data_IF_256014972027
#
_entry.id   IF_256014972027
#
_cell.length_a   1.000
_cell.length_b   1.000
_cell.length_c   1.000
_cell.angle_alpha   90.00
_cell.angle_beta   90.00
_cell.angle_gamma   90.00
#
_symmetry.space_group_name_H-M   'P 1'
#
loop_
_entity.id
_entity.type
_entity.pdbx_description
1 polymer ?
#
# COMPACT_ATOMS: atom_id res chain seq x y z
N UNK A 1 -1.56 -9.90 -23.02
CA UNK A 1 -0.43 -10.16 -23.53
C UNK A 1 0.42 -10.71 -22.53
N UNK A 2 1.07 -11.84 -22.29
CA UNK A 2 2.25 -12.59 -21.38
C UNK A 2 3.02 -11.44 -21.33
N UNK A 3 3.46 -10.98 -20.13
CA UNK A 3 4.41 -10.43 -19.42
C UNK A 3 5.60 -11.73 -19.27
N UNK A 4 6.14 -12.24 -20.80
CA UNK A 4 7.34 -13.42 -21.02
C UNK A 4 8.28 -12.37 -20.66
N UNK A 5 8.90 -12.02 -19.48
CA UNK A 5 10.53 -12.22 -18.73
C UNK A 5 11.14 -12.75 -20.26
N UNK A 6 11.65 -12.18 -21.10
CA UNK A 6 12.54 -12.97 -22.07
C UNK A 6 13.96 -12.68 -22.13
N UNK A 7 14.90 -13.15 -21.32
CA UNK A 7 16.37 -12.85 -21.13
C UNK A 7 16.68 -12.87 -22.83
N UNK A 8 17.96 -12.27 -23.54
CA UNK A 8 19.04 -12.58 -24.16
C UNK A 8 19.83 -11.08 -23.60
N UNK A 9 20.86 -11.45 -24.22
CA UNK A 9 22.88 -11.13 -23.05
C UNK A 9 23.23 -10.04 -23.37
N UNK A 10 23.78 -9.74 -22.19
CA UNK A 10 25.09 -8.83 -22.17
C UNK A 10 25.02 -7.57 -23.03
N UNK A 11 24.86 -6.13 -22.41
CA UNK A 11 25.37 -5.06 -22.65
C UNK A 11 25.04 -3.99 -21.15
N UNK A 12 26.18 -3.37 -21.12
CA UNK A 12 26.03 -2.65 -20.10
C UNK A 12 25.29 -1.32 -19.86
N UNK A 13 23.95 -0.98 -19.36
CA UNK A 13 23.59 -0.33 -18.65
C UNK A 13 22.26 -0.59 -16.88
N UNK A 14 23.45 -1.48 -17.07
CA UNK A 14 21.97 -2.75 -15.60
C UNK A 14 22.22 -1.79 -14.37
N UNK A 15 22.14 -0.51 -14.15
CA UNK A 15 22.01 -0.07 -12.88
C UNK A 15 20.43 0.52 -12.10
N UNK A 16 19.99 1.08 -13.17
CA UNK A 16 18.64 1.67 -13.05
C UNK A 16 17.38 0.22 -13.01
N UNK A 17 17.38 -0.69 -13.82
CA UNK A 17 16.47 -1.42 -13.79
C UNK A 17 15.94 -2.42 -12.42
N UNK A 18 17.64 -2.90 -11.75
CA UNK A 18 17.73 -3.10 -10.52
C UNK A 18 16.47 -2.76 -9.26
N UNK A 19 16.68 -1.49 -9.30
CA UNK A 19 15.81 -0.63 -8.10
C UNK A 19 14.39 -0.72 -7.85
N UNK A 20 13.55 -0.73 -9.21
CA UNK A 20 12.40 -1.18 -9.42
C UNK A 20 11.59 -2.33 -9.07
N UNK A 21 12.71 -3.49 -8.74
CA UNK A 21 12.22 -4.95 -8.29
C UNK A 21 12.36 -4.99 -6.73
N UNK A 22 12.80 -3.77 -5.97
CA UNK A 22 12.67 -4.33 -4.76
C UNK A 22 11.89 -3.59 -4.21
N UNK A 23 10.54 -2.99 -5.21
CA UNK A 23 9.19 -3.21 -4.31
C UNK A 23 8.19 -3.98 -3.99
N UNK A 24 8.32 -5.13 -4.58
CA UNK A 24 7.59 -6.37 -4.45
C UNK A 24 8.52 -7.56 -3.72
N UNK A 25 8.52 -7.52 -2.47
CA UNK A 25 8.85 -8.25 -1.31
C UNK A 25 10.26 -8.52 -1.64
N UNK A 26 10.87 -9.03 -0.57
CA UNK A 26 11.97 -9.88 0.19
C UNK A 26 11.80 -11.19 -0.12
N UNK A 27 11.52 -12.02 -0.99
CA UNK A 27 11.47 -13.30 -1.40
C UNK A 27 12.29 -13.53 -2.76
N UNK A 28 13.80 -14.33 -2.75
CA UNK A 28 14.27 -14.63 -3.38
C UNK A 28 13.27 -15.55 -4.54
N UNK A 29 12.92 -15.34 -5.37
CA UNK A 29 12.11 -16.10 -6.59
C UNK A 29 12.36 -15.02 -7.97
N UNK A 30 12.72 -15.92 -8.68
CA UNK A 30 13.21 -14.80 -10.10
C UNK A 30 11.73 -14.47 -10.99
N UNK A 31 10.84 -14.63 -10.45
CA UNK A 31 9.60 -14.17 -11.23
C UNK A 31 8.30 -14.77 -10.56
N UNK A 32 7.45 -13.33 -10.55
CA UNK A 32 6.15 -13.44 -9.95
C UNK A 32 5.28 -13.45 -10.58
N UNK A 33 4.34 -14.22 -10.64
CA UNK A 33 3.00 -13.96 -11.80
C UNK A 33 1.56 -13.73 -10.65
N UNK A 34 1.00 -12.93 -11.64
CA UNK A 34 -0.56 -12.09 -11.43
C UNK A 34 -1.53 -11.94 -11.74
N UNK A 35 -2.22 -13.17 -11.16
CA UNK A 35 -3.72 -12.79 -11.83
C UNK A 35 -5.01 -11.95 -10.70
N UNK A 36 -5.37 -11.47 -11.58
CA UNK A 36 -6.84 -10.58 -11.20
C UNK A 36 -8.06 -11.80 -11.49
N UNK A 37 -9.13 -11.52 -10.87
CA UNK A 37 -10.20 -12.44 -11.36
C UNK A 37 -11.75 -11.23 -10.83
N UNK A 38 -12.47 -10.96 -12.14
CA UNK A 38 -13.51 -10.04 -12.12
C UNK A 38 -14.53 -10.75 -12.57
N UNK A 39 -15.91 -10.21 -12.33
CA UNK A 39 -16.97 -10.04 -12.70
C UNK A 39 -17.63 -9.66 -14.35
N UNK A 40 -18.50 -10.69 -14.82
CA UNK A 40 -18.35 -9.89 -16.09
C UNK A 40 -19.00 -8.46 -16.30
N UNK A 41 -18.20 -7.88 -16.72
CA UNK A 41 -18.64 -6.71 -17.33
C UNK A 41 -19.58 -6.32 -18.58
N UNK A 42 -20.90 -5.59 -18.20
CA UNK A 42 -21.49 -4.67 -19.80
C UNK A 42 -20.06 -4.04 -20.33
N UNK A 43 -19.96 -4.18 -21.21
CA UNK A 43 -19.01 -2.89 -21.95
C UNK A 43 -19.10 -1.46 -22.06
N UNK A 44 -18.39 -0.79 -21.34
CA UNK A 44 -17.87 1.01 -22.27
C UNK A 44 -16.91 1.44 -21.06
N UNK A 45 -15.30 1.38 -21.34
CA UNK A 45 -14.55 1.73 -20.73
C UNK A 45 -13.40 0.81 -20.62
N UNK A 46 -12.21 1.33 -21.01
CA UNK A 46 -10.73 0.83 -20.96
C UNK A 46 -10.02 0.71 -19.22
N UNK A 47 -9.68 -0.62 -19.38
CA UNK A 47 -8.15 -0.85 -18.08
C UNK A 47 -7.65 -1.87 -18.41
N UNK A 48 -6.84 -2.39 -18.82
CA UNK A 48 -6.29 -3.42 -18.98
C UNK A 48 -5.60 -4.13 -18.14
N UNK A 49 -5.81 -5.51 -17.63
CA UNK A 49 -5.14 -6.77 -17.25
C UNK A 49 -6.00 -8.23 -17.52
N UNK A 50 -5.48 -8.55 -18.86
CA UNK A 50 -5.83 -9.44 -19.40
C UNK A 50 -5.67 -10.86 -18.55
N UNK A 51 -6.95 -11.47 -17.83
CA UNK A 51 -7.00 -12.79 -17.57
C UNK A 51 -8.55 -12.72 -18.37
N UNK A 52 -8.77 -12.37 -19.34
CA UNK A 52 -9.76 -12.77 -20.05
C UNK A 52 -9.91 -14.55 -19.86
N UNK A 53 -10.69 -15.61 -19.22
CA UNK A 53 -11.19 -16.49 -19.63
C UNK A 53 -11.76 -16.35 -20.76
N UNK A 54 -11.67 -16.71 -22.09
CA UNK A 54 -12.15 -16.72 -22.93
C UNK A 54 -13.75 -16.75 -23.49
N UNK A 55 -14.14 -17.22 -22.13
CA UNK A 55 -15.94 -17.91 -22.30
C UNK A 55 -16.22 -16.93 -20.64
N UNK A 56 -17.36 -15.84 -21.26
CA UNK A 56 -18.46 -15.44 -20.00
C UNK A 56 -18.63 -16.72 -19.67
N UNK A 57 -18.25 -16.71 -18.14
CA UNK A 57 -18.53 -17.76 -17.23
C UNK A 57 -19.47 -16.27 -16.04
N UNK A 58 -20.46 -16.77 -15.47
CA UNK A 58 -21.37 -16.02 -14.60
C UNK A 58 -20.16 -16.55 -13.46
N UNK A 59 -20.15 -15.82 -12.56
CA UNK A 59 -19.58 -15.66 -10.99
C UNK A 59 -20.37 -16.83 -9.95
N UNK A 60 -21.11 -17.02 -10.31
CA UNK A 60 -22.10 -17.80 -9.22
C UNK A 60 -21.48 -19.09 -8.27
N UNK A 61 -21.17 -18.97 -7.17
CA UNK A 61 -21.09 -20.54 -6.66
C UNK A 61 -20.17 -21.21 -7.38
N UNK A 62 -19.00 -21.13 -7.73
CA UNK A 62 -17.58 -21.89 -8.04
C UNK A 62 -17.79 -22.42 -6.62
N UNK A 63 -18.18 -23.54 -6.42
CA UNK A 63 -17.62 -23.90 -4.94
C UNK A 63 -15.86 -24.43 -5.38
N UNK A 64 -15.35 -24.11 -4.68
CA UNK A 64 -13.73 -23.48 -4.40
C UNK A 64 -12.54 -24.49 -5.19
N UNK A 65 -13.47 -25.74 -5.09
CA UNK A 65 -12.67 -26.99 -6.28
C UNK A 65 -13.08 -26.52 -7.74
N UNK A 66 -13.72 -26.34 -8.25
CA UNK A 66 -14.29 -25.67 -9.62
C UNK A 66 -13.04 -24.84 -9.93
N UNK A 67 -13.09 -23.77 -9.17
CA UNK A 67 -12.15 -22.48 -9.95
C UNK A 67 -10.43 -23.33 -9.86
N UNK A 68 -10.34 -24.16 -8.60
CA UNK A 68 -9.30 -24.75 -8.99
C UNK A 68 -9.02 -25.91 -10.04
N UNK A 69 -10.16 -26.39 -10.69
CA UNK A 69 -9.70 -27.53 -11.50
C UNK A 69 -9.35 -26.62 -12.91
N UNK A 70 -10.54 -25.49 -13.28
CA UNK A 70 -10.25 -24.51 -13.83
C UNK A 70 -8.74 -23.67 -13.58
N UNK A 71 -7.96 -23.65 -12.24
CA UNK A 71 -6.41 -23.49 -12.13
C UNK A 71 -5.64 -24.09 -12.22
N UNK A 72 -5.61 -25.58 -12.64
CA UNK A 72 -4.84 -26.21 -13.11
C UNK A 72 -3.50 -25.84 -14.51
N UNK A 73 -4.06 -25.11 -14.94
CA UNK A 73 -3.11 -24.04 -15.98
C UNK A 73 -2.43 -23.24 -14.83
N UNK A 74 -2.66 -22.46 -14.18
CA UNK A 74 -1.71 -21.58 -13.36
C UNK A 74 -0.67 -22.39 -12.29
N UNK A 75 -0.53 -23.34 -12.78
CA UNK A 75 1.57 -23.37 -12.49
C UNK A 75 2.33 -22.43 -12.83
N UNK A 76 1.95 -21.36 -11.79
CA UNK A 76 3.03 -19.95 -11.70
C UNK A 76 2.82 -19.29 -10.68
N UNK A 77 1.35 -19.08 -10.43
CA UNK A 77 0.83 -17.65 -10.00
C UNK A 77 1.14 -17.41 -8.62
N UNK A 78 1.55 -16.11 -8.13
CA UNK A 78 2.06 -15.86 -6.89
C UNK A 78 1.50 -15.23 -6.17
N UNK A 79 0.57 -14.46 -6.80
CA UNK A 79 -0.67 -13.51 -5.80
C UNK A 79 -1.95 -13.60 -6.88
N UNK A 80 -2.58 -13.85 -6.12
CA UNK A 80 -3.74 -13.05 -6.50
C UNK A 80 -5.04 -12.38 -5.85
N UNK A 81 -5.68 -11.24 -6.77
CA UNK A 81 -6.15 -10.12 -6.64
C UNK A 81 -8.21 -10.80 -6.80
N UNK A 82 -8.17 -11.15 -5.51
CA UNK A 82 -9.88 -11.69 -6.05
C UNK A 82 -11.20 -10.32 -5.64
N UNK A 83 -11.95 -10.18 -6.50
CA UNK A 83 -12.89 -9.33 -6.60
C UNK A 83 -14.74 -9.57 -6.26
N UNK A 84 -15.19 -8.53 -6.15
CA UNK A 84 -16.90 -8.82 -5.49
C UNK A 84 -17.85 -8.30 -6.53
N UNK A 85 -17.41 -8.22 -7.68
CA UNK A 85 -18.92 -7.99 -8.69
C UNK A 85 -19.43 -9.43 -8.58
N UNK A 86 -21.05 -9.21 -9.24
CA UNK A 86 -21.57 -10.15 -9.55
C UNK A 86 -21.52 -11.50 -8.54
N UNK A 87 -21.59 -11.33 -7.52
CA UNK A 87 -21.53 -12.11 -6.32
C UNK A 87 -23.06 -12.89 -5.93
N UNK A 88 -23.67 -13.26 -6.51
CA UNK A 88 -25.26 -13.67 -6.13
C UNK A 88 -25.41 -13.27 -4.55
N UNK A 89 -25.46 -11.98 -4.10
CA UNK A 89 -25.35 -11.63 -2.67
C UNK A 89 -25.18 -12.80 -1.82
N UNK A 90 -24.10 -13.46 -1.90
CA UNK A 90 -23.29 -14.56 -0.67
C UNK A 90 -22.09 -13.62 -0.05
N UNK A 91 -22.66 -13.65 1.08
CA UNK A 91 -21.74 -12.77 1.83
C UNK A 91 -20.36 -12.86 2.03
N UNK A 92 -19.18 -12.15 1.92
CA UNK A 92 -17.93 -12.00 1.71
C UNK A 92 -17.97 -12.95 3.06
N UNK A 93 -18.16 -12.95 3.51
CA UNK A 93 -17.68 -13.95 4.72
C UNK A 93 -17.58 -15.42 4.50
N UNK A 94 -18.14 -15.57 3.48
CA UNK A 94 -18.70 -17.32 2.82
C UNK A 94 -17.36 -17.67 1.76
N UNK A 95 -17.61 -16.41 0.93
CA UNK A 95 -17.58 -16.79 -0.88
C UNK A 95 -15.69 -16.53 -0.67
N UNK A 96 -15.23 -15.62 0.51
CA UNK A 96 -13.49 -15.51 0.25
C UNK A 96 -13.14 -16.79 0.95
N UNK A 97 -13.56 -17.65 1.75
CA UNK A 97 -13.63 -18.50 3.01
C UNK A 97 -13.18 -19.71 1.74
N UNK A 98 -14.18 -19.76 0.81
CA UNK A 98 -13.90 -20.52 -0.24
C UNK A 98 -12.71 -20.81 -1.10
N UNK A 99 -12.29 -19.82 -1.32
CA UNK A 99 -11.40 -19.30 -1.84
C UNK A 99 -10.08 -19.82 -1.19
N UNK A 100 -9.99 -18.96 -0.50
CA UNK A 100 -9.01 -19.52 0.85
C UNK A 100 -8.46 -20.77 1.01
N UNK A 101 -9.60 -21.70 1.45
CA UNK A 101 -9.49 -23.12 1.30
C UNK A 101 -8.72 -23.82 -0.22
N UNK A 102 -9.24 -23.30 -1.05
CA UNK A 102 -9.04 -23.36 -2.34
C UNK A 102 -7.85 -23.51 -2.91
N UNK A 103 -7.05 -22.26 -2.14
CA UNK A 103 -5.87 -21.57 -2.46
C UNK A 103 -4.43 -22.75 -1.70
N UNK A 104 -5.08 -23.09 -0.54
CA UNK A 104 -4.48 -23.45 0.33
C UNK A 104 -4.60 -25.12 0.04
N UNK A 105 -5.39 -25.71 -0.24
CA UNK A 105 -5.30 -27.26 -1.69
C UNK A 105 -4.52 -27.34 -2.06
N UNK A 106 -3.97 -26.21 -3.24
CA UNK A 106 -2.88 -26.47 -4.00
C UNK A 106 -1.25 -26.74 -3.41
N UNK A 107 -1.52 -26.37 -2.49
CA UNK A 107 -0.13 -26.43 -1.33
C UNK A 107 0.90 -25.11 -2.58
N UNK A 108 0.80 -24.44 -3.23
CA UNK A 108 1.72 -23.21 -3.71
C UNK A 108 1.32 -22.11 -2.95
N UNK A 109 2.32 -20.95 -2.05
CA UNK A 109 1.76 -20.13 -1.51
C UNK A 109 2.00 -19.27 -2.06
N UNK A 110 0.62 -18.71 -2.44
CA UNK A 110 0.09 -17.53 -2.93
C UNK A 110 -0.69 -17.12 -2.10
N UNK A 111 0.08 -15.62 -2.17
CA UNK A 111 -0.55 -14.05 -1.54
C UNK A 111 -1.83 -13.67 -2.31
N UNK A 112 -2.91 -14.34 -1.32
CA UNK A 112 -4.59 -13.70 -1.40
C UNK A 112 -4.66 -12.72 -0.85
N UNK A 113 -5.33 -11.25 -1.87
CA UNK A 113 -5.54 -10.14 -2.05
C UNK A 113 -7.00 -10.42 -1.66
N UNK A 114 -7.86 -9.90 -1.18
CA UNK A 114 -9.54 -9.59 -1.14
C UNK A 114 -9.86 -8.35 -1.83
N UNK A 115 -10.68 -7.96 -2.70
CA UNK A 115 -11.14 -6.58 -3.10
C UNK A 115 -12.85 -6.78 -3.36
N UNK A 116 -13.03 -6.41 -1.83
CA UNK A 116 -14.88 -5.86 -1.43
C UNK A 116 -15.29 -5.13 -0.98
N UNK A 117 -14.17 -4.33 -1.13
CA UNK A 117 -14.17 -2.72 -0.81
C UNK A 117 -15.01 -2.54 0.45
N UNK A 118 -14.18 -2.89 1.56
CA UNK A 118 -14.78 -3.17 3.02
C UNK A 118 -15.86 -3.63 3.43
N UNK A 119 -16.89 -4.03 2.59
CA UNK A 119 -18.11 -5.06 2.69
C UNK A 119 -18.39 -5.72 3.61
N UNK A 120 -19.21 -5.82 4.98
CA UNK A 120 -18.87 -6.58 6.12
C UNK A 120 -17.47 -6.16 6.61
N UNK A 121 -16.92 -5.09 6.73
CA UNK A 121 -15.55 -4.82 8.03
C UNK A 121 -14.77 -6.41 7.61
N UNK A 122 -14.02 -6.20 6.53
CA UNK A 122 -13.32 -7.54 6.47
C UNK A 122 -11.84 -7.11 7.61
N UNK A 123 -11.59 -6.01 8.35
CA UNK A 123 -10.70 -5.76 9.05
C UNK A 123 -10.65 -6.52 10.30
N UNK A 124 -12.17 -7.14 10.78
CA UNK A 124 -12.68 -7.66 11.81
C UNK A 124 -12.23 -9.45 11.33
N UNK A 125 -12.28 -10.04 10.27
CA UNK A 125 -12.39 -11.50 9.99
C UNK A 125 -11.24 -12.14 8.83
N UNK A 126 -10.89 -11.09 7.53
CA UNK A 126 -10.08 -11.10 6.24
C UNK A 126 -8.66 -11.77 7.14
N UNK A 127 -8.41 -11.21 8.36
CA UNK A 127 -6.53 -12.01 8.45
C UNK A 127 -6.75 -13.32 8.69
N UNK A 128 -7.78 -14.10 8.88
CA UNK A 128 -8.05 -15.08 9.15
C UNK A 128 -8.19 -16.23 7.69
N UNK A 129 -8.35 -15.27 6.94
CA UNK A 129 -8.79 -15.98 5.38
C UNK A 129 -7.85 -15.18 4.27
N UNK A 130 -6.98 -14.77 4.26
CA UNK A 130 -6.33 -13.70 3.20
C UNK A 130 -5.09 -12.61 3.92
N UNK A 131 -4.21 -12.12 2.55
CA UNK A 131 -2.87 -11.75 3.45
C UNK A 131 -3.19 -10.34 3.16
N UNK A 132 -4.43 -9.80 1.88
CA UNK A 132 -5.14 -8.38 2.43
C UNK A 132 -6.28 -8.37 1.94
N UNK A 133 -6.44 -7.44 2.17
CA UNK A 133 -8.26 -6.81 1.75
C UNK A 133 -8.46 -5.48 2.00
N UNK A 134 -9.19 -4.96 0.73
CA UNK A 134 -9.71 -3.81 0.01
C UNK A 134 -10.62 -3.33 1.69
N UNK A 135 -10.35 -2.04 2.04
CA UNK A 135 -11.11 -1.29 3.11
C UNK A 135 -11.82 -0.23 2.35
N UNK A 136 -11.74 0.27 0.98
CA UNK A 136 -12.45 1.23 0.15
C UNK A 136 -12.88 0.47 -1.19
N UNK A 137 -14.01 1.22 -1.54
CA UNK A 137 -13.88 1.57 -2.51
C UNK A 137 -12.68 1.87 -3.53
N UNK A 138 -13.01 2.31 -4.77
CA UNK A 138 -11.84 2.13 -5.74
C UNK A 138 -10.90 3.34 -5.76
N UNK A 139 -9.92 3.49 -5.34
CA UNK A 139 -9.29 4.95 -5.76
C UNK A 139 -9.59 5.57 -7.25
N UNK A 140 -9.32 6.88 -7.26
CA UNK A 140 -8.88 7.06 -8.82
C UNK A 140 -7.53 8.43 -8.16
N UNK A 141 -7.26 9.14 -9.46
CA UNK A 141 -6.06 9.54 -9.50
C UNK A 141 -6.49 11.17 -9.63
N UNK A 142 -7.03 11.95 -8.14
CA UNK A 142 -7.39 13.09 -7.31
C UNK A 142 -6.94 13.15 -6.07
N UNK A 143 -6.63 14.48 -5.64
CA UNK A 143 -6.37 14.68 -4.26
C UNK A 143 -7.65 14.25 -3.29
N UNK A 144 -8.54 15.00 -3.62
CA UNK A 144 -9.75 14.62 -2.77
C UNK A 144 -10.23 12.91 -2.71
N UNK A 145 -9.84 12.08 -3.67
CA UNK A 145 -10.10 10.70 -3.57
C UNK A 145 -9.19 10.27 -2.92
N UNK A 146 -7.72 10.08 -3.08
CA UNK A 146 -6.70 10.05 -2.18
C UNK A 146 -7.13 10.12 -0.52
N UNK A 147 -7.07 11.54 -0.10
CA UNK A 147 -7.38 11.85 1.17
C UNK A 147 -8.83 10.75 1.62
N UNK A 148 -9.64 10.61 1.28
CA UNK A 148 -10.88 10.27 1.05
C UNK A 148 -10.65 8.96 1.37
N UNK A 149 -9.97 8.30 0.73
CA UNK A 149 -9.32 6.81 0.97
C UNK A 149 -8.43 6.20 2.26
N UNK A 150 -7.64 7.40 2.00
CA UNK A 150 -6.54 7.60 3.61
C UNK A 150 -7.40 7.54 4.47
N UNK A 151 -8.13 8.65 4.68
CA UNK A 151 -9.07 8.53 6.24
C UNK A 151 -9.99 7.45 6.46
N UNK A 152 -10.57 6.98 4.87
CA UNK A 152 -11.38 5.65 5.64
C UNK A 152 -10.54 4.47 5.65
N UNK A 153 -9.37 4.50 5.33
CA UNK A 153 -8.49 2.64 5.92
C UNK A 153 -7.69 3.78 7.28
N UNK A 154 -7.23 4.57 7.66
CA UNK A 154 -6.95 4.90 8.95
C UNK A 154 -7.29 4.26 10.20
N UNK A 155 -8.99 4.23 10.13
CA UNK A 155 -9.77 4.13 11.58
C UNK A 155 -9.52 2.29 11.42
N UNK A 156 -9.13 1.47 10.53
CA UNK A 156 -8.75 0.23 10.79
C UNK A 156 -7.60 0.06 11.21
N UNK A 157 -6.33 0.86 11.63
CA UNK A 157 -5.24 0.65 11.83
C UNK A 157 -4.82 -0.11 12.80
N UNK A 158 -5.39 -0.74 14.05
CA UNK A 158 -5.45 -1.74 14.76
C UNK A 158 -5.68 -3.11 14.32
N UNK A 159 -5.95 -3.28 13.38
CA UNK A 159 -6.19 -5.03 12.74
C UNK A 159 -5.46 -5.15 11.40
N UNK A 160 -4.70 -4.34 11.23
CA UNK A 160 -3.79 -4.47 10.02
C UNK A 160 -2.26 -5.15 11.21
N UNK A 161 -1.57 -6.45 10.44
CA UNK A 161 -0.51 -7.23 11.40
C UNK A 161 0.54 -7.67 10.18
N UNK A 162 1.48 -8.32 10.61
CA UNK A 162 2.11 -9.04 9.90
C UNK A 162 1.01 -10.31 9.26
N UNK A 163 1.22 -10.27 8.27
CA UNK A 163 0.61 -11.60 7.49
C UNK A 163 -1.11 -10.94 7.15
N UNK A 164 -1.37 -10.12 7.12
CA UNK A 164 -2.75 -9.33 7.24
C UNK A 164 -2.73 -8.15 7.23
N UNK A 165 -3.22 -7.01 5.96
CA UNK A 165 -3.09 -5.93 5.57
C UNK A 165 -4.03 -5.32 5.59
N UNK A 166 -4.89 -4.06 5.56
CA UNK A 166 -5.40 -2.93 5.00
C UNK A 166 -5.14 -2.40 4.10
N UNK A 167 -5.98 -2.98 2.65
CA UNK A 167 -5.40 -2.23 1.44
C UNK A 167 -6.44 -0.87 1.13
N UNK A 168 -5.84 0.27 0.89
CA UNK A 168 -6.64 1.50 0.57
C UNK A 168 -6.20 1.29 -1.13
N UNK A 169 -6.14 0.15 -1.66
CA UNK A 169 -6.32 0.06 -3.03
C UNK A 169 -4.40 1.01 -3.66
N UNK A 170 -4.41 0.65 -4.99
CA UNK A 170 -3.32 1.00 -5.95
C UNK A 170 -2.95 2.39 -5.42
N UNK A 171 -1.79 2.54 -5.92
CA UNK A 171 -0.62 3.64 -6.35
C UNK A 171 -1.20 4.41 -7.30
N UNK A 172 -1.89 5.70 -7.46
CA UNK A 172 -1.87 6.50 -8.52
C UNK A 172 -0.70 7.46 -8.58
N UNK A 173 0.81 7.20 -8.19
CA UNK A 173 1.41 8.19 -8.40
C UNK A 173 2.44 8.19 -9.88
N UNK A 174 2.45 8.79 -10.59
CA UNK A 174 2.64 9.03 -12.36
C UNK A 174 1.68 8.79 -13.18
N UNK A 175 0.49 9.11 -12.78
CA UNK A 175 -1.16 8.65 -13.18
C UNK A 175 -1.38 10.22 -13.98
N UNK A 176 -0.79 11.50 -13.67
CA UNK A 176 -1.02 12.90 -14.31
C UNK A 176 -2.13 13.73 -13.62
N UNK A 177 -3.37 13.12 -12.82
CA UNK A 177 -4.06 13.63 -11.87
C UNK A 177 -3.70 14.54 -10.96
N UNK A 178 -2.67 14.17 -10.31
CA UNK A 178 -2.44 14.87 -9.39
C UNK A 178 -0.50 15.42 -9.30
N UNK A 179 -0.10 16.71 -8.64
CA UNK A 179 0.86 17.23 -8.41
C UNK A 179 2.28 16.13 -7.81
N UNK A 180 3.10 16.62 -8.35
CA UNK A 180 4.42 16.05 -7.24
C UNK A 180 4.56 16.04 -5.94
N UNK A 181 3.90 17.36 -5.45
CA UNK A 181 3.46 17.38 -3.49
C UNK A 181 2.79 16.30 -2.73
N UNK A 182 1.57 16.20 -4.18
CA UNK A 182 0.35 15.61 -3.99
C UNK A 182 0.50 13.81 -3.78
N UNK A 183 1.69 13.78 -5.03
CA UNK A 183 1.86 12.41 -4.85
C UNK A 183 2.98 11.56 -4.11
N UNK A 184 3.99 12.83 -3.47
CA UNK A 184 4.36 12.32 -2.35
C UNK A 184 3.96 12.49 -0.86
N UNK A 185 2.74 13.05 -0.76
CA UNK A 185 1.80 12.77 0.47
C UNK A 185 1.29 11.35 0.24
N UNK A 186 0.62 11.09 -1.27
CA UNK A 186 -0.27 9.87 -1.42
C UNK A 186 1.10 8.60 -1.25
N UNK A 187 2.39 8.42 -1.46
CA UNK A 187 3.33 7.62 -1.44
C UNK A 187 3.65 7.59 0.21
N UNK A 188 3.64 8.39 0.89
CA UNK A 188 4.06 8.69 2.36
C UNK A 188 2.69 8.09 3.42
N UNK A 189 1.85 8.27 2.78
CA UNK A 189 0.38 7.76 3.76
C UNK A 189 0.04 6.48 3.44
N UNK A 190 0.76 5.91 2.11
CA UNK A 190 0.40 4.27 1.71
C UNK A 190 1.24 3.90 2.46
N UNK A 191 2.68 3.91 2.44
CA UNK A 191 3.45 4.00 3.51
C UNK A 191 4.37 3.78 4.87
N UNK A 192 2.95 4.58 5.17
CA UNK A 192 3.17 4.64 7.14
C UNK A 192 2.21 3.82 7.16
N UNK A 193 0.92 3.51 6.27
CA UNK A 193 -0.08 2.94 6.85
C UNK A 193 0.31 1.72 6.55
N UNK A 194 1.44 0.82 6.06
CA UNK A 194 1.64 -0.24 5.86
C UNK A 194 0.69 -1.35 4.60
N UNK A 195 -0.01 -0.07 3.90
CA UNK A 195 -0.94 -0.56 2.37
C UNK A 195 -0.17 -1.26 1.55
N UNK A 196 -0.02 -2.17 1.13
CA UNK A 196 0.28 -2.55 -0.26
C UNK A 196 0.40 -1.65 -1.48
N UNK A 197 2.17 -1.43 -1.85
CA UNK A 197 2.19 -0.52 -2.78
C UNK A 197 2.28 -1.22 -4.26
N UNK A 198 1.41 -1.35 -4.21
CA UNK A 198 0.87 -1.58 -6.01
C UNK A 198 0.70 -0.73 -6.89
N UNK A 199 1.89 -0.54 -7.60
CA UNK A 199 2.15 0.52 -8.49
C UNK A 199 0.62 0.68 -9.52
N UNK A 200 0.37 1.59 -9.90
CA UNK A 200 -1.25 1.69 -10.81
C UNK A 200 -0.78 2.67 -12.35
N UNK A 201 0.57 2.87 -12.40
CA UNK A 201 1.04 3.63 -13.20
C UNK A 201 1.31 2.93 -14.66
N UNK A 202 1.50 3.27 -15.35
CA UNK A 202 2.86 2.14 -16.92
C UNK A 202 4.02 2.99 -16.19
N UNK A 203 4.76 1.65 -16.23
CA UNK A 203 5.81 1.23 -15.38
C UNK A 203 6.67 1.35 -17.16
N UNK A 204 6.12 1.74 -18.40
CA UNK A 204 7.66 1.83 -19.19
C UNK A 204 7.63 3.05 -19.57
N UNK A 205 6.97 4.20 -19.20
CA UNK A 205 6.78 5.27 -19.64
C UNK A 205 6.81 6.14 -18.04
N UNK A 206 7.40 5.94 -16.77
CA UNK A 206 8.22 6.28 -15.72
C UNK A 206 8.65 7.85 -15.56
N UNK A 207 8.42 9.08 -15.54
CA UNK A 207 9.34 9.94 -15.43
C UNK A 207 10.54 9.91 -14.57
N UNK A 208 10.99 10.88 -14.07
CA UNK A 208 12.41 10.49 -13.41
C UNK A 208 11.49 11.16 -11.76
N UNK A 209 10.91 12.18 -12.31
CA UNK A 209 10.00 12.83 -10.67
C UNK A 209 8.99 11.43 -10.45
N UNK A 210 8.21 11.07 -10.65
CA UNK A 210 7.52 9.05 -10.39
C UNK A 210 8.78 8.63 -9.67
N UNK A 211 10.16 8.10 -10.54
CA UNK A 211 11.12 7.35 -10.18
C UNK A 211 11.37 8.20 -8.33
N UNK A 212 11.63 9.02 -8.75
CA UNK A 212 12.07 9.71 -7.28
C UNK A 212 10.87 9.55 -5.77
N UNK A 213 10.18 9.79 -6.60
CA UNK A 213 8.80 8.96 -5.07
C UNK A 213 8.67 7.93 -4.69
N UNK A 214 8.44 6.76 -5.99
CA UNK A 214 8.13 5.19 -5.77
C UNK A 214 9.41 4.67 -5.19
N UNK A 215 10.88 5.08 -5.91
CA UNK A 215 11.91 4.10 -5.64
C UNK A 215 12.86 5.40 -4.32
N UNK A 216 11.85 5.55 -3.64
CA UNK A 216 12.43 5.89 -2.15
C UNK A 216 12.53 4.57 -1.08
N UNK A 217 14.24 4.36 -1.40
CA UNK A 217 14.51 3.07 -0.52
C UNK A 217 13.44 3.77 1.15
N UNK A 218 13.89 4.87 1.89
CA UNK A 218 13.64 5.03 3.39
C UNK A 218 12.20 4.74 3.70
N UNK A 219 11.27 5.64 2.47
CA UNK A 219 10.30 5.61 2.85
C UNK A 219 9.55 4.45 2.42
N UNK A 220 10.16 3.47 1.51
CA UNK A 220 9.50 1.89 1.32
C UNK A 220 10.17 1.24 2.39
N UNK A 221 11.48 1.59 3.16
CA UNK A 221 12.01 0.47 4.36
C UNK A 221 10.85 0.69 6.06
N UNK A 222 10.46 2.47 5.76
CA UNK A 222 9.19 2.18 6.47
C UNK A 222 8.33 1.52 6.73
N UNK A 223 7.51 1.19 5.47
CA UNK A 223 6.26 0.08 4.55
C UNK A 223 6.55 -1.40 5.09
N UNK A 224 7.98 -1.20 4.93
CA UNK A 224 8.58 -2.96 5.22
C UNK A 224 9.08 -2.93 6.51
N UNK A 225 8.89 -2.27 7.48
CA UNK A 225 9.61 -2.28 8.81
C UNK A 225 9.08 -3.77 9.48
N UNK A 226 10.06 -4.31 10.14
CA UNK A 226 9.33 -5.60 10.69
C UNK A 226 8.58 -5.49 12.00
N UNK A 227 8.23 -4.73 12.75
CA UNK A 227 7.08 -4.29 13.67
C UNK A 227 5.84 -4.36 12.68
N UNK A 228 5.85 -3.92 11.56
CA UNK A 228 4.56 -4.15 10.90
C UNK A 228 3.52 -3.63 11.41
N UNK A 229 3.56 -2.74 12.10
CA UNK A 229 2.24 -1.54 13.24
C UNK A 229 2.04 -0.32 11.81
N UNK A 230 0.77 -0.63 11.18
CA UNK A 230 -0.06 0.55 10.59
C UNK A 230 -0.14 1.75 11.80
N UNK A 231 0.63 3.06 11.26
CA UNK A 231 0.59 4.23 11.67
C UNK A 231 -0.81 4.83 11.64
N UNK A 232 -1.35 5.62 12.58
CA UNK A 232 -2.73 6.30 13.37
C UNK A 232 -2.64 7.51 12.92
N UNK A 233 -3.63 8.55 12.57
CA UNK A 233 -3.68 10.46 13.16
C UNK A 233 -3.68 9.93 14.06
N UNK A 234 -2.53 10.95 15.05
CA UNK A 234 -2.16 11.63 16.78
C UNK A 234 -2.69 12.29 16.90
N UNK A 235 -2.64 13.14 15.58
CA UNK A 235 -3.18 15.10 15.83
C UNK A 235 -3.62 15.68 14.93
N UNK A 236 -5.11 16.06 14.88
CA UNK A 236 -5.78 16.81 13.77
C UNK A 236 -6.19 18.39 14.37
N UNK A 237 -5.77 18.97 13.13
CA UNK A 237 -6.01 20.41 13.40
C UNK A 237 -6.70 20.96 12.49
N UNK A 238 -7.76 20.99 11.90
CA UNK A 238 -8.31 21.41 10.90
C UNK A 238 -8.08 20.26 9.79
N UNK A 239 -7.25 21.19 8.90
CA UNK A 239 -6.75 20.45 7.89
C UNK A 239 -5.21 20.30 7.77
N UNK A 240 -4.86 20.28 8.84
CA UNK A 240 -3.33 19.63 9.35
C UNK A 240 -3.35 18.41 10.26
N UNK A 241 -2.59 17.44 9.82
CA UNK A 241 -3.10 16.36 10.25
C UNK A 241 -1.45 15.65 10.42
N UNK A 242 -1.11 15.05 12.14
CA UNK A 242 0.17 14.27 12.36
C UNK A 242 0.15 12.56 12.23
N UNK A 243 0.52 12.01 11.56
CA UNK A 243 0.30 10.72 11.84
C UNK A 243 1.37 9.84 12.05
N UNK A 244 1.58 9.10 13.54
CA UNK A 244 2.44 8.31 13.75
C UNK A 244 2.49 7.27 14.14
N UNK A 245 3.61 6.33 14.25
CA UNK A 245 3.46 4.79 14.13
C UNK A 245 4.71 4.19 15.11
N UNK A 246 5.05 3.40 15.98
CA UNK A 246 6.20 2.56 16.57
C UNK A 246 7.04 1.62 14.81
N UNK A 247 8.11 2.13 14.84
CA UNK A 247 8.96 1.34 14.16
C UNK A 247 10.33 0.19 15.04
N UNK A 248 10.69 -0.68 14.13
CA UNK A 248 11.71 -1.65 15.17
C UNK A 248 12.91 -0.90 15.51
N UNK A 249 13.50 -1.16 16.84
CA UNK A 249 14.11 -0.84 17.34
C UNK A 249 14.20 0.49 17.87
N UNK A 250 13.02 0.40 18.45
CA UNK A 250 12.25 1.93 19.24
C UNK A 250 12.34 3.28 19.16
N UNK A 251 12.22 3.02 17.62
CA UNK A 251 12.25 4.51 16.58
C UNK A 251 10.99 4.29 15.89
N UNK A 252 10.71 5.80 15.65
CA UNK A 252 8.82 6.19 15.72
C UNK A 252 9.35 6.86 14.43
N UNK A 253 8.01 6.53 13.27
CA UNK A 253 8.06 6.92 12.05
C UNK A 253 6.74 8.35 12.26
N UNK A 254 6.71 9.43 11.82
CA UNK A 254 5.65 10.52 12.23
C UNK A 254 5.60 11.48 10.53
N UNK A 255 4.81 11.63 10.35
CA UNK A 255 4.34 12.15 9.02
C UNK A 255 3.25 13.61 9.19
N UNK A 256 3.24 14.13 8.69
CA UNK A 256 3.44 15.79 8.50
C UNK A 256 2.36 16.21 7.59
N UNK A 257 1.55 15.84 7.46
CA UNK A 257 0.58 16.63 6.41
C UNK A 257 -0.31 17.70 6.38
N UNK A 258 -0.18 18.76 5.45
CA UNK A 258 -1.00 19.97 5.18
C UNK A 258 -1.92 19.87 4.15
N UNK A 259 -2.99 19.78 4.29
CA UNK A 259 -4.09 19.23 3.10
C UNK A 259 -4.58 21.07 2.66
N UNK A 260 -4.22 22.42 3.50
CA UNK A 260 -4.37 23.42 2.93
C UNK A 260 -3.12 23.80 1.89
N UNK A 261 -4.30 24.90 1.18
CA UNK A 261 -3.38 25.42 -0.59
C UNK A 261 -2.43 26.43 0.15
N UNK A 262 -1.84 26.62 1.75
CA UNK A 262 -0.92 27.11 1.92
C UNK A 262 0.06 27.02 3.05
N UNK A 263 1.38 27.14 2.83
CA UNK A 263 2.04 26.38 3.70
C UNK A 263 1.88 26.66 5.61
N UNK A 264 1.84 25.89 5.71
CA UNK A 264 1.34 25.83 7.67
C UNK A 264 2.63 25.43 8.47
N UNK A 265 2.54 26.12 9.62
CA UNK A 265 3.70 25.81 10.57
C UNK A 265 2.82 24.55 11.59
N UNK A 266 3.96 23.31 11.72
CA UNK A 266 3.15 21.90 12.72
C UNK A 266 3.87 21.43 13.35
N UNK A 267 3.44 21.32 14.70
CA UNK A 267 4.01 20.95 15.84
C UNK A 267 3.45 19.61 16.06
N UNK A 268 4.90 18.53 16.47
CA UNK A 268 4.47 17.23 17.02
C UNK A 268 4.65 17.52 18.18
N UNK A 269 4.02 16.68 19.47
CA UNK A 269 4.51 16.91 20.62
C UNK A 269 4.71 15.15 21.51
N UNK A 270 5.80 14.70 22.00
CA UNK A 270 6.18 13.76 22.19
C UNK A 270 5.20 12.89 22.93
N UNK A 271 4.11 13.60 24.10
CA UNK A 271 3.49 13.11 24.18
C UNK A 271 1.78 12.73 23.28
N UNK A 272 1.98 13.05 22.08
CA UNK A 272 1.09 12.62 20.79
C UNK A 272 1.31 11.28 20.33
N UNK A 273 2.42 11.01 20.19
CA UNK A 273 3.40 10.23 19.81
C UNK A 273 3.93 8.51 20.41
N UNK A 274 3.72 8.72 21.73
CA UNK A 274 4.29 7.86 22.87
C UNK A 274 5.60 7.87 23.70
N UNK A 275 6.38 9.42 23.47
CA UNK A 275 7.31 9.06 24.13
C UNK A 275 7.39 9.87 25.65
N UNK A 276 7.38 8.92 26.68
CA UNK A 276 6.69 8.77 27.48
C UNK A 276 7.66 10.43 28.49
N UNK A 277 8.49 10.65 28.27
CA UNK A 277 9.35 11.37 28.91
C UNK A 277 9.93 12.96 27.69
N UNK A 278 9.80 14.37 28.25
CA UNK A 278 9.98 15.33 27.51
C UNK A 278 11.47 15.37 27.27
N UNK A 279 12.76 14.75 28.20
CA UNK A 279 14.07 14.61 28.55
C UNK A 279 14.47 13.90 27.67
N UNK A 280 13.30 12.99 26.79
CA UNK A 280 14.24 12.11 25.46
C UNK A 280 14.52 13.12 24.52
N UNK A 281 16.01 12.84 24.40
CA UNK A 281 16.63 13.40 23.01
C UNK A 281 16.39 12.43 21.88
N UNK A 282 16.06 13.33 21.09
CA UNK A 282 15.54 12.60 19.60
C UNK A 282 16.16 12.92 18.20
N UNK A 283 17.13 12.36 17.54
CA UNK A 283 17.59 12.78 16.16
C UNK A 283 16.27 12.54 15.37
N UNK A 284 16.35 13.59 14.66
CA UNK A 284 14.81 13.11 13.06
C UNK A 284 15.79 13.29 11.91
N UNK A 285 15.63 12.19 11.25
CA UNK A 285 16.00 12.14 9.39
C UNK A 285 14.95 11.58 8.96
N UNK A 286 14.94 13.24 7.77
CA UNK A 286 13.86 13.49 6.91
C UNK A 286 13.81 12.27 6.08
N UNK A 287 12.76 11.89 5.51
CA UNK A 287 13.00 10.42 4.36
C UNK A 287 12.87 11.25 2.93
N UNK A 288 12.53 12.49 2.87
CA UNK A 288 12.12 13.05 1.41
C UNK A 288 13.22 13.79 1.19
N UNK A 289 14.29 14.71 2.20
CA UNK A 289 15.40 15.20 1.57
C UNK A 289 16.96 14.48 2.11
N UNK A 290 16.41 13.10 2.36
CA UNK A 290 17.49 11.76 2.79
C UNK A 290 18.51 12.62 3.87
N UNK A 291 18.15 12.80 4.19
CA UNK A 291 19.29 14.16 5.77
C UNK A 291 18.78 13.98 7.24
N UNK A 292 19.50 13.85 7.77
CA UNK A 292 19.88 13.73 9.60
C UNK A 292 19.37 15.79 9.55
N UNK A 293 18.47 15.53 10.38
CA UNK A 293 18.18 17.07 10.98
C UNK A 293 19.28 17.43 11.86
N UNK A 294 20.71 18.16 11.83
CA UNK A 294 21.65 18.95 12.38
C UNK A 294 21.06 18.73 14.17
N UNK A 295 19.76 19.86 13.77
CA UNK A 295 19.15 19.62 15.59
C UNK A 295 18.70 18.42 15.99
N UNK A 296 19.10 18.42 17.53
CA UNK A 296 18.63 17.49 18.46
C UNK A 296 17.07 17.81 18.46
N UNK A 297 16.21 17.23 19.26
CA UNK A 297 14.80 17.64 19.63
C UNK A 297 14.83 17.08 21.07
N UNK A 298 13.87 17.78 21.51
CA UNK A 298 13.51 17.26 22.95
C UNK A 298 11.78 17.83 23.28
N UNK A 299 10.88 17.40 23.68
CA UNK A 299 9.78 17.42 24.02
C UNK A 299 8.64 17.50 22.64
N UNK A 300 9.28 18.20 21.57
CA UNK A 300 8.04 18.58 20.39
C UNK A 300 9.50 18.33 19.08
N UNK A 301 8.90 18.62 18.27
CA UNK A 301 8.96 18.87 16.47
C UNK A 301 8.39 19.74 15.82
N UNK A 302 8.31 20.80 15.83
CA UNK A 302 8.37 22.09 14.92
C UNK A 302 8.44 22.16 13.33
N UNK A 303 7.46 21.98 12.27
CA UNK A 303 8.82 22.29 10.92
C UNK A 303 7.39 23.04 10.21
N UNK A 304 7.07 23.61 9.06
CA UNK A 304 7.09 23.98 7.83
C UNK A 304 6.60 23.33 6.79
N UNK A 305 5.79 22.89 6.45
CA UNK A 305 5.06 22.29 5.59
C UNK A 305 4.65 23.00 4.25
N UNK A 306 4.58 22.74 3.27
CA UNK A 306 4.00 23.81 2.09
C UNK A 306 2.74 23.43 1.61
N UNK A 307 2.12 23.93 0.65
CA UNK A 307 0.57 23.28 0.30
C UNK A 307 0.71 22.17 -0.24
N UNK A 308 -0.71 21.11 -0.15
CA UNK A 308 -0.55 20.00 -0.35
C UNK A 308 0.56 19.26 -0.54
N UNK A 309 1.46 19.34 1.01
CA UNK A 309 2.58 18.45 1.13
C UNK A 309 2.78 17.91 2.35
N UNK A 310 3.73 17.00 2.32
CA UNK A 310 4.08 16.59 3.59
C UNK A 310 5.34 16.39 3.99
N UNK A 311 5.77 16.36 5.41
CA UNK A 311 7.43 15.86 5.82
C UNK A 311 7.07 14.50 6.72
N UNK A 312 8.12 13.75 6.09
CA UNK A 312 8.15 12.13 6.84
C UNK A 312 9.83 11.93 7.34
N UNK A 313 9.46 12.06 8.45
CA UNK A 313 10.61 11.53 9.73
C UNK A 313 10.69 10.17 10.43
N UNK A 314 11.71 9.43 10.16
CA UNK A 314 12.50 8.68 11.27
C UNK A 314 12.91 9.57 12.34
N UNK A 315 12.70 9.20 13.79
CA UNK A 315 12.75 9.38 14.91
C UNK A 315 13.62 8.39 15.48
N UNK A 316 14.57 8.72 15.99
CA UNK A 316 15.55 7.53 16.66
C UNK A 316 16.37 8.36 18.40
N UNK A 317 15.41 7.57 19.25
CA UNK A 317 15.77 7.90 20.76
C UNK A 317 17.31 7.88 20.68
N UNK A 318 18.03 9.30 20.91
CA UNK A 318 19.83 9.07 21.85
C UNK A 318 19.48 9.36 22.93
N UNK A 319 20.24 8.19 23.62
CA UNK A 319 20.73 7.97 24.88
C UNK A 319 21.71 9.53 25.63
#
# INVERSE_FOLDING_TARGET
>A
MVVRAIWWPTSLHFHQELKLLQIMFTARVSSWEFMQIQGPEHVQGECQVHLVMKNKMPIPLLHGYEVMQLCKPFRGIDYLKYDNCYNDDTRPTIRYRVMSDALMKTRRPIFFSMCEWGDMRPTLWGANVANSWRTTDDISDSWESMLKVADLNEVYADYAKPGGWNDPDMLEVGNGGMTYSEYVVHFSIWAISKAPLLLGCDVRFVTNETLQIIGNEEVIAVNQDRLGVQAKKVRMEGEQEIWAGPLSKNRIVILFENRKPWTSSMTAHWDDIGIESESVVIQARDLWERRTLEMQFQGKLTTNVDAHACKMYVLTPIA
#
